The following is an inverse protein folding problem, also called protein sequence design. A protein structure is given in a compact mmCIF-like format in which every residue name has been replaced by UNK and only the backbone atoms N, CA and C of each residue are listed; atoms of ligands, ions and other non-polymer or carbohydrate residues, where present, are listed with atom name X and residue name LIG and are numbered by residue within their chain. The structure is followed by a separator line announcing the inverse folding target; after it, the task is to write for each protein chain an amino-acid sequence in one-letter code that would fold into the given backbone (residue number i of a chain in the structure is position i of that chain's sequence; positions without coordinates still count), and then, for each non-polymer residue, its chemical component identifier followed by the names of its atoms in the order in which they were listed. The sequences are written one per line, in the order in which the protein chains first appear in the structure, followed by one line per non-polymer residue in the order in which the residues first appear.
data_IF_653679644987
#
_entry.id   IF_653679644987
#
_cell.length_a   1.000
_cell.length_b   1.000
_cell.length_c   1.000
_cell.angle_alpha   90.00
_cell.angle_beta   90.00
_cell.angle_gamma   90.00
#
_symmetry.space_group_name_H-M   'P 1'
#
loop_
_entity.id
_entity.type
_entity.pdbx_description
1 polymer ?
#
# COMPACT_ATOMS: atom_id res chain seq x y z
N UNK A 1 2.65 6.73 -10.28
CA UNK A 1 1.62 5.83 -9.99
C UNK A 1 1.75 4.66 -8.76
N UNK A 2 1.42 3.99 -7.91
CA UNK A 2 2.30 2.88 -7.32
C UNK A 2 1.07 1.50 -8.37
N UNK A 3 1.65 0.47 -9.04
CA UNK A 3 1.66 -0.37 -9.29
C UNK A 3 0.85 -1.45 -8.31
N UNK A 4 -0.05 -2.92 -8.81
CA UNK A 4 -0.11 -3.86 -8.16
C UNK A 4 1.14 -4.63 -7.92
N UNK A 5 1.54 -5.75 -6.86
CA UNK A 5 2.90 -6.12 -7.27
C UNK A 5 4.47 -4.90 -6.41
N UNK A 6 3.66 -3.78 -6.24
CA UNK A 6 4.73 -3.06 -5.24
C UNK A 6 5.13 -3.20 -4.13
N UNK A 7 6.40 -3.60 -3.76
CA UNK A 7 6.69 -3.54 -2.42
C UNK A 7 6.50 -2.14 -1.55
N UNK A 8 6.40 -2.36 -0.11
CA UNK A 8 6.09 -1.01 0.30
C UNK A 8 6.26 -1.29 1.91
N UNK A 9 6.41 -0.25 2.21
CA UNK A 9 7.28 -0.15 3.92
C UNK A 9 6.38 0.70 4.53
N UNK A 10 5.90 0.52 5.90
CA UNK A 10 5.31 1.16 6.86
C UNK A 10 6.63 1.95 7.95
N UNK A 11 6.16 3.15 8.38
CA UNK A 11 6.72 3.55 9.03
C UNK A 11 7.68 2.50 10.31
N UNK A 12 6.76 2.30 10.55
CA UNK A 12 7.52 1.38 11.84
C UNK A 12 8.95 -0.23 11.38
N UNK A 13 8.87 -0.44 10.27
CA UNK A 13 9.95 -1.21 9.49
C UNK A 13 8.63 -2.44 8.89
N UNK A 14 7.19 -2.81 9.10
CA UNK A 14 6.51 -3.62 8.41
C UNK A 14 6.67 -3.59 6.72
N UNK A 15 6.85 -4.62 6.28
CA UNK A 15 6.73 -4.44 4.70
C UNK A 15 5.22 -5.06 4.04
N UNK A 16 4.85 -5.03 2.97
CA UNK A 16 3.88 -5.49 2.61
C UNK A 16 3.85 -5.20 0.72
N UNK A 17 3.09 -5.54 0.42
CA UNK A 17 2.48 -5.63 -1.17
C UNK A 17 1.14 -5.26 -1.54
N UNK A 18 1.03 -4.40 -2.47
CA UNK A 18 0.60 -3.86 -3.13
C UNK A 18 -1.06 -4.65 -3.33
N UNK A 19 -1.97 -5.46 -3.12
CA UNK A 19 -2.90 -5.82 -3.61
C UNK A 19 -3.78 -5.53 -4.84
N UNK A 20 -4.56 -3.82 -4.67
CA UNK A 20 -5.52 -3.18 -5.18
C UNK A 20 -4.82 -1.93 -5.24
N UNK A 21 -5.40 -1.03 -6.12
CA UNK A 21 -5.45 0.37 -6.71
C UNK A 21 -6.77 0.82 -6.53
N UNK A 22 -7.14 1.96 -5.74
CA UNK A 22 -8.33 2.17 -6.06
C UNK A 22 -7.96 3.76 -6.45
N UNK A 23 -9.29 4.51 -7.32
CA UNK A 23 -9.21 6.23 -7.11
C UNK A 23 -10.48 6.55 -6.41
N UNK A 24 -10.51 7.23 -6.06
CA UNK A 24 -11.85 7.75 -5.12
C UNK A 24 -12.19 9.20 -6.12
N UNK A 25 -13.74 9.46 -6.16
CA UNK A 25 -14.18 10.39 -6.45
C UNK A 25 -13.82 11.63 -6.45
N UNK A 26 -12.37 12.11 -5.50
CA UNK A 26 -11.67 12.95 -5.47
C UNK A 26 -10.40 12.90 -6.05
N UNK A 27 -10.27 11.95 -6.69
CA UNK A 27 -9.35 12.26 -7.55
C UNK A 27 -7.98 11.89 -7.11
N UNK A 28 -8.10 11.01 -5.37
CA UNK A 28 -7.18 10.36 -4.61
C UNK A 28 -7.21 9.04 -4.74
N UNK A 29 -5.23 8.30 -5.03
CA UNK A 29 -5.32 7.17 -4.71
C UNK A 29 -5.56 6.25 -3.43
N UNK A 30 -6.22 5.41 -3.20
CA UNK A 30 -5.53 4.30 -1.98
C UNK A 30 -5.42 3.15 -2.47
N UNK A 31 -4.33 2.30 -1.65
CA UNK A 31 -4.22 1.56 -2.24
C UNK A 31 -4.09 0.15 -0.79
N UNK A 32 -4.82 -0.68 -1.20
CA UNK A 32 -4.84 -1.91 -0.30
C UNK A 32 -3.27 -2.86 0.02
N UNK A 33 -3.04 -3.10 0.73
CA UNK A 33 -1.93 -3.37 1.34
C UNK A 33 -1.67 -4.51 1.96
N UNK A 34 -1.04 -5.49 1.23
CA UNK A 34 -1.04 -7.73 2.44
C UNK A 34 -0.21 -6.87 2.82
N UNK A 35 0.30 -6.95 4.24
CA UNK A 35 1.52 -7.33 5.74
C UNK A 35 1.75 -8.68 5.21
N UNK A 36 3.04 -8.59 5.39
CA UNK A 36 3.85 -9.71 5.72
C UNK A 36 3.86 -10.67 7.29
N UNK A 37 3.56 -9.59 8.00
CA UNK A 37 3.81 -9.93 9.18
C UNK A 37 3.21 -10.90 9.98
N UNK A 38 1.71 -10.48 9.62
CA UNK A 38 0.29 -11.16 9.78
C UNK A 38 -0.68 -11.69 9.17
N UNK A 39 -0.51 -11.31 7.43
CA UNK A 39 -1.27 -11.43 6.45
C UNK A 39 -2.48 -10.50 6.66
N UNK A 40 -2.51 -9.48 7.51
CA UNK A 40 -3.21 -8.86 7.16
C UNK A 40 -3.27 -7.73 6.37
N UNK A 41 -4.46 -6.94 6.05
CA UNK A 41 -4.53 -5.95 4.91
C UNK A 41 -4.94 -4.76 5.40
N UNK A 42 -4.78 -3.47 4.84
CA UNK A 42 -4.97 -2.40 5.11
C UNK A 42 -4.99 -1.25 4.14
N UNK A 43 -5.85 -0.67 4.12
CA UNK A 43 -6.21 0.46 2.77
C UNK A 43 -5.24 1.98 3.02
N UNK A 44 -4.43 2.30 2.71
CA UNK A 44 -3.41 3.46 2.99
C UNK A 44 -3.40 4.30 1.78
N UNK A 45 -3.12 5.49 2.06
CA UNK A 45 -2.89 6.61 0.71
C UNK A 45 -1.71 6.36 0.49
N UNK A 46 -0.58 6.85 -0.63
CA UNK A 46 0.53 6.89 -0.66
C UNK A 46 1.91 7.48 -0.38
N UNK A 47 1.22 8.50 0.21
CA UNK A 47 1.71 9.31 1.33
C UNK A 47 2.14 8.56 2.68
N UNK A 48 1.11 7.46 2.69
CA UNK A 48 1.75 7.06 4.21
C UNK A 48 2.48 5.59 4.54
N UNK A 49 2.83 5.56 3.48
CA UNK A 49 3.96 3.96 3.10
C UNK A 49 5.59 4.58 2.23
N UNK A 50 6.42 4.20 2.45
CA UNK A 50 7.35 4.15 1.42
C UNK A 50 7.36 3.13 0.20
N UNK A 51 7.87 3.77 -1.01
CA UNK A 51 8.02 2.16 -2.22
C UNK A 51 9.30 1.75 -1.99
N UNK A 52 9.48 0.23 -1.79
CA UNK A 52 10.87 -0.05 -1.95
C UNK A 52 11.15 -1.08 -3.26
N UNK A 53 10.31 -1.13 -3.74
CA UNK A 53 10.42 -2.11 -5.28
C UNK A 53 9.02 -2.02 -5.93
#
# INVERSE_FOLDING_TARGET
MIEVGTLVKWRDGSMGIVTESHTTKRGTCAYKIKWFDDGSEGVLSAWQFEVIA
#
